data_IF_374305616150
#
_entry.id   IF_374305616150
#
_cell.length_a   1.000
_cell.length_b   1.000
_cell.length_c   1.000
_cell.angle_alpha   90.00
_cell.angle_beta   90.00
_cell.angle_gamma   90.00
#
_symmetry.space_group_name_H-M   'P 1'
#
loop_
_entity.id
_entity.type
_entity.pdbx_description
1 polymer ?
#
# COMPACT_ATOMS: atom_id res chain seq x y z
N UNK A 1 -45.96 5.24 36.07
CA UNK A 1 -45.30 6.12 35.90
C UNK A 1 -43.88 5.08 35.19
N UNK A 2 -43.42 5.39 33.85
CA UNK A 2 -42.43 4.56 33.70
C UNK A 2 -40.96 5.43 33.34
N UNK A 3 -40.47 5.01 34.53
CA UNK A 3 -39.04 5.19 34.34
C UNK A 3 -38.01 5.72 33.58
N UNK A 4 -37.62 6.95 33.01
CA UNK A 4 -36.97 7.20 31.57
C UNK A 4 -35.71 6.22 31.60
N UNK A 5 -35.92 5.41 30.41
CA UNK A 5 -34.54 4.23 29.86
C UNK A 5 -33.19 5.52 30.00
N UNK A 6 -32.26 5.39 31.02
CA UNK A 6 -31.22 6.58 30.75
C UNK A 6 -30.45 6.19 29.66
N UNK A 7 -30.10 6.86 28.80
CA UNK A 7 -29.55 7.19 27.70
C UNK A 7 -28.15 6.16 27.84
N UNK A 8 -28.23 5.27 27.94
CA UNK A 8 -26.34 4.68 28.09
C UNK A 8 -25.80 5.52 27.01
N UNK A 9 -24.73 6.30 26.93
CA UNK A 9 -23.99 6.73 25.71
C UNK A 9 -23.13 5.93 25.61
N UNK A 10 -23.12 4.33 24.45
CA UNK A 10 -22.67 3.97 24.24
C UNK A 10 -21.27 4.48 23.98
N UNK A 11 -20.41 3.98 24.62
CA UNK A 11 -18.63 4.62 24.52
C UNK A 11 -17.88 3.81 23.09
N UNK A 12 -17.81 4.96 22.49
CA UNK A 12 -17.04 4.43 20.61
C UNK A 12 -16.05 3.63 21.28
N UNK A 13 -15.10 3.39 22.05
CA UNK A 13 -14.10 2.41 22.75
C UNK A 13 -14.06 2.08 23.28
N UNK A 14 -13.11 0.91 24.53
CA UNK A 14 -12.92 0.28 25.56
C UNK A 14 -11.22 0.54 25.98
N UNK A 15 -11.29 0.48 27.03
CA UNK A 15 -9.86 0.73 27.22
C UNK A 15 -8.66 0.02 26.76
N UNK A 16 -9.59 -1.74 26.62
CA UNK A 16 -8.69 -2.40 26.05
C UNK A 16 -8.37 -2.13 24.70
N UNK A 17 -9.27 -1.74 23.75
CA UNK A 17 -8.96 -1.38 22.29
C UNK A 17 -7.44 -0.57 22.12
N UNK A 18 -7.77 0.77 23.08
CA UNK A 18 -6.67 1.62 23.86
C UNK A 18 -5.73 1.47 23.93
N UNK A 19 -5.24 0.13 24.79
CA UNK A 19 -3.94 -0.93 25.44
C UNK A 19 -3.29 -1.13 24.22
N UNK A 20 -4.39 -2.38 23.36
CA UNK A 20 -3.95 -2.88 22.14
C UNK A 20 -3.66 -2.14 20.90
N UNK A 21 -4.26 -1.40 20.69
CA UNK A 21 -3.98 -0.63 19.20
C UNK A 21 -2.61 0.82 19.61
N UNK A 22 -2.26 0.94 20.64
CA UNK A 22 -1.68 1.77 21.48
C UNK A 22 -0.30 0.78 21.16
N UNK A 23 -0.02 -0.24 21.78
CA UNK A 23 1.12 -1.16 22.27
C UNK A 23 1.46 -1.83 20.57
N UNK A 24 0.64 -2.17 19.91
CA UNK A 24 0.29 -2.45 18.76
C UNK A 24 1.33 -1.29 17.59
N UNK A 25 0.86 -0.24 17.76
CA UNK A 25 1.53 1.09 16.63
C UNK A 25 2.88 1.92 17.70
N UNK A 26 3.15 1.25 19.17
CA UNK A 26 4.26 1.51 19.10
C UNK A 26 5.48 0.32 19.11
N UNK A 27 5.13 -0.64 19.56
CA UNK A 27 6.02 -2.17 18.89
C UNK A 27 5.75 -1.75 17.04
N UNK A 28 5.09 -1.80 16.70
CA UNK A 28 5.75 -1.84 15.11
C UNK A 28 6.63 -0.46 14.79
N UNK A 29 6.46 0.90 15.70
CA UNK A 29 7.18 1.82 15.34
C UNK A 29 8.99 1.75 16.17
N UNK A 30 8.77 1.15 17.11
CA UNK A 30 10.00 0.48 17.85
C UNK A 30 11.02 -0.30 16.93
N UNK A 31 9.86 -1.52 16.15
CA UNK A 31 10.69 -2.65 15.28
C UNK A 31 10.86 -2.41 13.96
N UNK A 32 10.80 -1.15 13.74
CA UNK A 32 10.53 -0.50 12.30
C UNK A 32 11.86 0.33 12.42
N UNK A 33 11.60 1.11 13.53
CA UNK A 33 13.37 1.78 13.72
C UNK A 33 14.38 1.22 14.10
N UNK A 34 14.01 0.28 14.94
CA UNK A 34 15.52 -0.96 15.00
C UNK A 34 15.69 -1.88 13.49
N UNK A 35 14.63 -2.35 12.26
CA UNK A 35 15.42 -3.41 11.72
C UNK A 35 15.82 -2.17 10.43
N UNK A 36 14.88 -1.38 9.92
CA UNK A 36 14.74 -0.63 8.71
C UNK A 36 14.98 0.89 8.64
N UNK A 37 15.24 1.19 10.21
CA UNK A 37 15.44 3.03 10.65
C UNK A 37 13.50 3.29 10.60
N UNK A 38 13.62 4.65 11.07
CA UNK A 38 12.39 5.34 11.22
C UNK A 38 12.17 6.44 10.21
N UNK A 39 10.91 5.93 9.26
CA UNK A 39 10.56 6.41 8.03
C UNK A 39 8.78 7.53 8.58
N UNK A 40 8.63 8.15 7.84
CA UNK A 40 7.73 9.00 7.83
C UNK A 40 6.32 8.37 7.50
N UNK A 41 6.85 7.48 6.58
CA UNK A 41 5.36 6.48 5.95
C UNK A 41 4.86 5.97 7.23
N UNK A 42 5.43 5.19 7.95
CA UNK A 42 5.32 4.51 9.48
C UNK A 42 4.92 4.99 10.06
N UNK A 43 5.22 6.99 10.85
CA UNK A 43 3.82 6.98 11.34
C UNK A 43 2.70 7.25 10.31
N UNK A 44 2.66 7.65 9.50
CA UNK A 44 1.67 8.42 8.58
C UNK A 44 0.36 6.78 8.72
N UNK A 45 1.16 5.45 8.38
CA UNK A 45 0.15 4.55 8.38
C UNK A 45 0.08 4.05 9.84
N UNK A 46 0.58 4.50 10.76
CA UNK A 46 -0.13 4.44 12.37
C UNK A 46 -1.13 5.61 12.74
N UNK A 47 -0.91 6.61 12.28
CA UNK A 47 -1.46 7.71 12.44
C UNK A 47 -3.09 7.74 11.65
N UNK A 48 -2.75 7.33 10.21
CA UNK A 48 -4.16 6.95 9.19
C UNK A 48 -4.93 5.61 10.33
N UNK A 49 -4.72 4.13 10.52
CA UNK A 49 -4.71 3.31 11.47
C UNK A 49 -5.58 3.91 12.51
N UNK A 50 -4.99 4.73 13.76
CA UNK A 50 -5.74 4.92 14.84
C UNK A 50 -6.65 6.22 14.57
N UNK A 51 -6.56 6.89 13.40
CA UNK A 51 -7.51 8.05 13.33
C UNK A 51 -8.81 7.43 13.15
N UNK A 52 -9.19 6.46 11.36
CA UNK A 52 -9.69 5.50 11.08
C UNK A 52 -10.41 4.33 12.44
N UNK A 53 -9.97 4.12 13.08
CA UNK A 53 -10.01 2.97 13.75
C UNK A 53 -10.99 3.94 15.26
N UNK A 54 -10.88 5.11 15.89
CA UNK A 54 -11.58 6.05 16.43
C UNK A 54 -12.54 6.59 16.30
N UNK A 55 -12.37 6.97 14.94
CA UNK A 55 -13.36 8.56 14.26
C UNK A 55 -14.77 8.02 14.27
N UNK A 56 -15.29 7.03 13.84
CA UNK A 56 -16.64 6.56 14.08
C UNK A 56 -16.37 4.63 14.02
N UNK A 57 -17.60 4.25 14.06
CA UNK A 57 -18.59 2.99 13.60
C UNK A 57 -18.01 2.37 12.75
N UNK A 58 -18.51 2.86 11.52
CA UNK A 58 -18.11 2.73 10.30
C UNK A 58 -17.05 2.70 9.58
N UNK A 59 -15.88 3.64 9.93
CA UNK A 59 -14.34 3.94 9.60
C UNK A 59 -13.83 2.97 10.21
N UNK A 60 -14.19 2.43 11.28
CA UNK A 60 -13.89 1.53 12.77
C UNK A 60 -13.83 -0.16 11.50
N UNK A 61 -15.31 -0.40 11.02
CA UNK A 61 -15.21 -1.49 10.20
C UNK A 61 -14.37 -1.52 9.12
N UNK A 62 -14.15 -0.10 8.32
CA UNK A 62 -13.58 -0.03 7.03
C UNK A 62 -12.10 -0.30 7.39
N UNK A 63 -11.40 -0.01 8.26
CA UNK A 63 -9.77 0.35 8.43
C UNK A 63 -9.55 -1.53 8.94
N UNK A 64 -10.56 -2.28 9.87
CA UNK A 64 -10.77 -3.31 10.16
C UNK A 64 -10.42 -4.29 8.84
N UNK A 65 -11.61 -4.03 8.27
CA UNK A 65 -11.97 -4.78 6.81
C UNK A 65 -10.77 -5.13 5.91
N UNK A 66 -10.13 -3.50 5.76
CA UNK A 66 -8.85 -3.21 4.93
C UNK A 66 -7.67 -3.17 5.53
N UNK A 67 -7.52 -4.07 6.61
CA UNK A 67 -6.02 -4.05 7.46
C UNK A 67 -5.13 -4.94 6.67
N UNK A 68 -5.84 -6.06 5.74
CA UNK A 68 -4.98 -6.97 4.88
C UNK A 68 -4.04 -6.27 4.06
N UNK A 69 -4.72 -4.62 3.69
CA UNK A 69 -3.40 -4.09 2.74
C UNK A 69 -2.43 -3.08 3.77
N UNK A 70 -2.83 -3.19 5.04
CA UNK A 70 -1.95 -2.37 5.70
C UNK A 70 -0.87 -3.71 6.08
N UNK A 71 -1.49 -4.65 6.68
CA UNK A 71 -0.07 -5.78 6.96
C UNK A 71 1.15 -5.89 5.52
N UNK A 72 0.33 -5.81 3.91
CA UNK A 72 1.12 -5.71 3.13
C UNK A 72 1.73 -4.62 2.84
N UNK A 73 1.16 -3.41 3.02
CA UNK A 73 2.09 -2.40 3.44
C UNK A 73 3.27 -2.71 4.27
N UNK A 74 3.04 -3.19 5.54
CA UNK A 74 4.31 -3.15 6.81
C UNK A 74 4.86 -4.38 6.08
N UNK A 75 5.10 -5.88 5.02
CA UNK A 75 5.53 -6.44 4.98
C UNK A 75 6.45 -6.10 3.93
N UNK A 76 6.18 -5.67 3.07
CA UNK A 76 6.53 -4.77 1.84
C UNK A 76 7.67 -3.64 1.87
N UNK A 77 7.33 -2.45 3.15
CA UNK A 77 8.48 -1.71 3.98
C UNK A 77 9.47 -2.47 4.64
N UNK A 78 9.14 -3.63 5.05
CA UNK A 78 10.10 -4.75 5.60
C UNK A 78 11.19 -5.29 4.89
N UNK A 79 10.72 -5.52 3.80
CA UNK A 79 11.79 -6.38 2.69
C UNK A 79 12.82 -5.64 2.24
N UNK A 80 12.77 -4.25 3.00
CA UNK A 80 14.38 -3.77 2.91
C UNK A 80 14.94 -3.42 4.21
N UNK A 81 14.75 -4.38 5.18
CA UNK A 81 15.76 -5.18 5.97
C UNK A 81 16.72 -5.69 5.22
N UNK A 82 16.22 -7.00 4.35
CA UNK A 82 16.44 -8.10 4.16
C UNK A 82 16.82 -7.95 2.15
N UNK A 83 17.60 -6.80 1.70
CA UNK A 83 17.70 -6.64 0.73
C UNK A 83 18.23 -7.95 -0.39
N UNK A 84 17.40 -8.02 -1.26
CA UNK A 84 17.42 -9.65 -1.99
C UNK A 84 19.16 -9.80 -2.43
N UNK A 85 19.82 -8.64 -2.77
CA UNK A 85 21.26 -8.36 -3.29
C UNK A 85 22.09 -8.97 -2.62
N UNK A 86 21.93 -8.73 -1.19
CA UNK A 86 23.05 -9.36 -0.13
C UNK A 86 22.81 -11.11 -0.20
N UNK A 87 21.82 -11.66 -0.72
CA UNK A 87 21.57 -13.00 -0.54
C UNK A 87 21.55 -13.99 -1.96
N UNK A 88 21.76 -12.78 -2.83
CA UNK A 88 21.56 -13.59 -4.55
C UNK A 88 22.34 -12.78 -5.37
N UNK A 89 22.45 -12.89 -6.53
CA UNK A 89 22.84 -12.19 -7.85
C UNK A 89 21.52 -12.06 -8.67
N UNK A 90 22.03 -10.27 -8.93
CA UNK A 90 20.99 -9.70 -9.41
C UNK A 90 21.23 -9.82 -10.99
N UNK A 91 20.46 -10.33 -11.72
CA UNK A 91 20.38 -10.81 -13.12
C UNK A 91 19.72 -9.63 -14.21
N UNK A 92 20.51 -8.32 -14.08
CA UNK A 92 20.15 -7.10 -14.85
C UNK A 92 20.30 -7.65 -16.27
N UNK A 93 21.64 -7.87 -16.53
CA UNK A 93 22.37 -8.12 -17.83
C UNK A 93 21.14 -9.21 -18.73
N UNK A 94 21.61 -10.71 -17.90
CA UNK A 94 20.29 -11.71 -19.21
C UNK A 94 18.87 -11.42 -19.55
N UNK A 95 18.42 -10.32 -18.12
CA UNK A 95 17.40 -9.92 -18.52
C UNK A 95 16.94 -9.00 -19.60
N UNK A 96 17.96 -8.15 -19.76
CA UNK A 96 18.22 -7.74 -21.10
C UNK A 96 18.59 -7.81 -22.34
N UNK A 97 19.85 -8.74 -22.00
CA UNK A 97 19.72 -9.59 -23.28
C UNK A 97 18.54 -10.68 -23.71
N UNK A 98 17.73 -10.93 -23.15
CA UNK A 98 16.55 -12.22 -23.27
C UNK A 98 15.36 -10.74 -23.72
N UNK A 99 15.36 -10.24 -23.33
CA UNK A 99 14.41 -8.96 -23.97
C UNK A 99 14.62 -8.53 -25.32
N UNK A 100 16.01 -8.00 -25.74
CA UNK A 100 16.73 -7.84 -26.89
C UNK A 100 16.46 -8.78 -27.99
N UNK A 101 17.03 -9.67 -27.23
CA UNK A 101 16.27 -11.20 -28.55
C UNK A 101 15.31 -11.36 -28.98
N UNK A 102 13.94 -11.31 -27.56
CA UNK A 102 12.76 -11.72 -27.75
C UNK A 102 12.03 -10.42 -28.74
N UNK A 103 12.39 -8.84 -28.25
CA UNK A 103 11.30 -8.03 -28.46
C UNK A 103 12.45 -6.88 -29.12
N UNK A 104 13.80 -7.24 -29.64
CA UNK A 104 14.44 -6.57 -30.13
C UNK A 104 14.10 -5.45 -31.40
N UNK A 105 14.03 -4.10 -31.49
CA UNK A 105 13.94 -3.17 -32.61
C UNK A 105 15.11 -3.05 -33.35
N UNK A 106 15.52 -2.96 -34.59
CA UNK A 106 16.17 -2.97 -35.51
C UNK A 106 16.22 -1.49 -36.16
N UNK A 107 16.77 -0.34 -35.98
CA UNK A 107 16.66 1.14 -36.43
C UNK A 107 18.33 1.31 -36.32
N UNK A 108 18.69 2.18 -37.23
CA UNK A 108 20.14 2.81 -37.53
C UNK A 108 21.00 1.69 -37.12
N UNK A 109 21.09 0.72 -37.97
CA UNK A 109 22.05 -0.59 -37.83
C UNK A 109 22.25 -1.10 -36.66
N UNK A 110 21.67 -0.89 -35.61
CA UNK A 110 21.63 -1.24 -34.02
C UNK A 110 20.41 -1.95 -33.90
N UNK A 111 20.26 -2.92 -32.80
CA UNK A 111 19.44 -3.70 -32.24
C UNK A 111 19.05 -2.54 -30.95
N UNK A 112 17.79 -2.63 -30.52
CA UNK A 112 17.22 -1.77 -29.60
C UNK A 112 16.32 -2.77 -29.01
N UNK A 113 16.07 -2.65 -27.19
CA UNK A 113 15.00 -2.80 -26.58
C UNK A 113 13.94 -2.09 -26.89
N UNK A 114 12.64 -2.75 -26.57
CA UNK A 114 11.75 -1.86 -26.61
C UNK A 114 11.37 -0.42 -25.89
N UNK A 115 12.54 -0.52 -24.40
CA UNK A 115 12.61 0.64 -23.79
C UNK A 115 13.54 1.48 -24.35
N UNK A 116 13.99 1.21 -24.94
CA UNK A 116 15.43 2.44 -25.82
C UNK A 116 14.99 2.41 -26.66
N UNK A 117 14.00 1.93 -27.70
CA UNK A 117 13.81 2.89 -29.00
C UNK A 117 12.14 3.68 -28.34
N UNK A 118 11.38 3.82 -27.42
CA UNK A 118 10.38 4.68 -26.77
C UNK A 118 11.20 5.54 -26.17
N UNK A 119 12.42 5.63 -25.38
CA UNK A 119 13.27 6.66 -25.25
C UNK A 119 13.52 7.15 -26.10
N UNK A 120 13.78 7.16 -27.36
CA UNK A 120 13.99 7.73 -28.71
C UNK A 120 12.48 8.00 -29.28
N UNK A 121 11.66 7.85 -28.89
CA UNK A 121 10.08 8.21 -29.83
C UNK A 121 9.49 8.28 -28.58
N UNK A 122 9.44 9.30 -28.16
CA UNK A 122 8.67 9.93 -26.94
C UNK A 122 7.55 10.80 -27.26
N UNK A 123 6.39 9.89 -27.08
CA UNK A 123 5.09 10.42 -27.35
C UNK A 123 4.32 11.48 -26.13
N UNK A 124 3.93 12.18 -25.72
CA UNK A 124 3.85 12.97 -24.44
C UNK A 124 2.23 12.58 -24.26
N UNK A 125 1.33 12.44 -24.90
CA UNK A 125 0.37 11.30 -24.49
C UNK A 125 0.38 10.06 -24.49
N UNK A 126 1.67 9.23 -24.83
CA UNK A 126 1.50 7.76 -24.40
C UNK A 126 2.06 7.74 -23.09
N UNK A 127 2.98 8.58 -22.76
CA UNK A 127 4.42 8.98 -21.34
C UNK A 127 2.77 9.33 -20.43
N UNK A 128 1.89 10.47 -20.56
CA UNK A 128 0.52 10.47 -19.70
C UNK A 128 0.07 9.19 -19.30
N UNK A 129 -0.75 8.84 -20.56
CA UNK A 129 -1.37 7.66 -20.15
C UNK A 129 -0.42 6.25 -19.80
N UNK A 130 0.85 5.91 -20.05
CA UNK A 130 1.76 4.96 -19.35
C UNK A 130 1.69 5.58 -17.78
N UNK A 131 1.82 6.49 -17.45
CA UNK A 131 2.30 7.13 -15.80
C UNK A 131 0.40 6.51 -14.68
N UNK A 132 -0.68 6.87 -15.68
CA UNK A 132 -2.03 6.48 -15.62
C UNK A 132 -2.10 5.75 -14.99
N UNK A 133 -2.00 4.53 -16.17
CA UNK A 133 -1.76 3.20 -15.95
C UNK A 133 -0.98 2.49 -14.67
N UNK A 134 0.22 2.91 -14.45
CA UNK A 134 1.47 2.72 -13.35
C UNK A 134 0.78 2.85 -11.83
N UNK A 135 0.53 4.17 -12.21
CA UNK A 135 -0.13 4.26 -10.85
C UNK A 135 -1.80 4.10 -10.88
N UNK A 136 -2.27 3.13 -11.22
CA UNK A 136 -3.57 2.76 -10.76
C UNK A 136 -3.22 1.18 -9.85
N UNK A 137 -2.52 0.45 -10.45
CA UNK A 137 -2.68 -0.64 -9.81
C UNK A 137 -2.84 -1.25 -8.45
N UNK A 138 -2.77 0.11 -7.04
CA UNK A 138 -3.00 0.09 -6.06
C UNK A 138 -4.59 0.64 -5.56
N UNK A 139 -4.55 2.56 -6.16
CA UNK A 139 -6.00 2.67 -6.04
C UNK A 139 -7.10 2.46 -6.60
N UNK A 140 -7.10 1.64 -7.66
CA UNK A 140 -7.94 1.33 -8.42
C UNK A 140 -8.85 -0.45 -7.82
N UNK A 141 -7.75 -0.83 -7.12
CA UNK A 141 -8.80 -2.37 -6.41
C UNK A 141 -9.09 -1.89 -5.33
N UNK A 142 -8.31 -0.40 -4.55
CA UNK A 142 -8.77 0.06 -3.19
C UNK A 142 -9.88 0.88 -3.28
N UNK A 143 -10.18 1.72 -4.20
CA UNK A 143 -11.41 2.32 -4.45
C UNK A 143 -12.47 1.42 -4.66
N UNK A 144 -12.42 0.37 -5.49
CA UNK A 144 -13.48 -0.83 -5.82
C UNK A 144 -13.84 -1.43 -4.79
N UNK A 145 -12.98 -1.76 -3.93
CA UNK A 145 -13.42 -2.69 -2.14
C UNK A 145 -13.89 -1.64 -2.02
N UNK A 146 -13.46 -0.27 -1.32
CA UNK A 146 -14.38 0.63 -1.14
C UNK A 146 -15.61 1.14 -0.99
N UNK A 147 -15.77 0.94 -2.42
CA UNK A 147 -17.34 1.19 -3.02
C UNK A 147 -17.98 0.30 -2.58
N UNK A 148 -17.48 -0.93 -2.77
CA UNK A 148 -18.46 -2.95 -2.88
C UNK A 148 -18.58 -2.43 -0.99
N UNK A 149 -17.26 -2.04 0.17
CA UNK A 149 -17.72 -2.21 1.30
C UNK A 149 -19.00 -1.06 1.52
N UNK A 150 -18.90 -0.03 1.14
CA UNK A 150 -20.17 1.01 1.79
C UNK A 150 -21.18 0.71 1.06
N UNK A 151 -21.63 0.00 -0.18
CA UNK A 151 -22.78 -0.56 -0.96
C UNK A 151 -23.21 -1.86 -0.11
N UNK A 152 -22.28 -2.91 0.12
CA UNK A 152 -22.78 -3.97 0.92
C UNK A 152 -22.79 -3.19 2.42
N UNK A 153 -23.04 -2.33 3.06
CA UNK A 153 -22.88 -1.76 4.43
C UNK A 153 -24.22 -1.25 4.65
N UNK A 154 -24.78 -1.10 2.76
CA UNK A 154 -26.30 -0.24 3.04
C UNK A 154 -28.26 -1.47 2.66
N UNK A 155 -27.32 -2.57 2.81
CA UNK A 155 -28.42 -3.41 2.78
C UNK A 155 -28.93 -4.87 4.00
#
# INVERSE_FOLDING_TARGET
>A
MQRPSSLTTASLFTRKDLLLTGTLSVAYLLLSSFLIGFKSEQLILVALFNTLYYLSPATRKFITGFSIFMIFWIIFDYMKAFPNYHYNTVHIESLYQAEKKLFGIWQDGRLLTPNEYWSLHRYTLLDIAAGIFYLCWVPVPLAFASFLFFNALCY
#
